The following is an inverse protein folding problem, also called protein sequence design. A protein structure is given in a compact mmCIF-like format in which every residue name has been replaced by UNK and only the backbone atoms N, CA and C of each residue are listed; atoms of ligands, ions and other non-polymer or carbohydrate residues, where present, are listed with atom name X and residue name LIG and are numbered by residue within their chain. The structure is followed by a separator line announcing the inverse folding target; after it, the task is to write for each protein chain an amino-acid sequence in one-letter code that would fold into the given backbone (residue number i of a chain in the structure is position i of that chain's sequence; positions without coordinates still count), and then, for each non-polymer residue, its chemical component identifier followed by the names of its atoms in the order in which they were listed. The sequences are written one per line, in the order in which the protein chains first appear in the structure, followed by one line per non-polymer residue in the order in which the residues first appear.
data_IF_533585648609
#
_entry.id   IF_533585648609
#
_cell.length_a   1.000
_cell.length_b   1.000
_cell.length_c   1.000
_cell.angle_alpha   90.00
_cell.angle_beta   90.00
_cell.angle_gamma   90.00
#
_symmetry.space_group_name_H-M   'P 1'
#
loop_
_entity.id
_entity.type
_entity.pdbx_description
1 polymer ?
#
# COMPACT_ATOMS: atom_id res chain seq x y z
N UNK A 1 -0.30 13.67 2.57
CA UNK A 1 0.52 12.36 3.36
C UNK A 1 0.19 11.78 4.51
N UNK A 2 -0.01 10.96 5.45
CA UNK A 2 0.43 10.41 6.52
C UNK A 2 1.29 9.42 6.37
N UNK A 3 1.94 9.52 7.88
CA UNK A 3 3.38 8.29 8.05
C UNK A 3 3.91 8.07 9.29
N UNK A 4 3.94 6.61 9.41
CA UNK A 4 4.11 6.19 10.40
C UNK A 4 5.42 5.34 10.99
N UNK A 5 5.52 4.80 12.09
CA UNK A 5 6.51 4.21 12.50
C UNK A 5 6.01 2.45 12.99
N UNK A 6 6.91 1.48 12.83
CA UNK A 6 6.50 0.26 13.72
C UNK A 6 7.34 -0.93 13.42
N UNK A 7 7.32 -1.17 14.91
CA UNK A 7 8.74 -1.77 15.21
C UNK A 7 8.35 -3.35 14.10
N UNK A 8 7.31 -4.22 14.23
CA UNK A 8 6.84 -5.35 13.59
C UNK A 8 7.02 -5.14 12.39
N UNK A 9 7.54 -3.65 11.48
CA UNK A 9 7.84 -3.86 9.86
C UNK A 9 8.86 -3.72 9.72
N UNK A 10 9.71 -2.74 10.07
CA UNK A 10 11.01 -1.82 9.82
C UNK A 10 11.57 -1.78 11.01
N UNK A 11 11.43 -2.47 12.40
CA UNK A 11 12.34 -2.14 13.47
C UNK A 11 12.16 -1.05 14.25
N UNK A 12 10.84 -0.16 14.13
CA UNK A 12 10.83 1.00 14.45
C UNK A 12 11.82 1.73 13.50
N UNK A 13 12.39 1.70 12.65
CA UNK A 13 13.32 2.65 12.01
C UNK A 13 13.34 3.95 11.09
N UNK A 14 12.35 3.12 10.37
CA UNK A 14 12.25 4.08 8.93
C UNK A 14 10.69 4.66 8.80
N UNK A 15 10.44 5.30 8.70
CA UNK A 15 9.24 6.46 8.53
C UNK A 15 8.41 5.63 7.05
N UNK A 16 7.68 4.88 7.11
CA UNK A 16 6.36 4.44 6.44
C UNK A 16 5.16 5.28 5.62
N UNK A 17 4.20 4.99 4.73
CA UNK A 17 3.53 5.54 4.42
C UNK A 17 3.00 4.46 3.38
N UNK A 18 1.22 4.42 3.14
CA UNK A 18 0.82 3.56 1.70
C UNK A 18 0.79 4.60 0.95
N UNK A 19 1.29 3.95 -0.01
CA UNK A 19 1.06 4.69 -1.07
C UNK A 19 -0.03 3.77 -2.40
N UNK A 20 -0.84 4.89 -3.62
CA UNK A 20 -1.60 4.25 -4.20
C UNK A 20 -0.83 4.44 -6.12
N UNK A 21 -0.90 3.41 -6.63
CA UNK A 21 -0.26 3.71 -7.82
C UNK A 21 -1.34 3.00 -8.58
N UNK A 22 -1.47 3.02 -10.22
CA UNK A 22 -1.86 2.95 -11.19
C UNK A 22 -2.52 1.56 -10.56
N UNK A 23 -3.57 1.06 -11.31
CA UNK A 23 -3.90 -0.57 -11.55
C UNK A 23 -4.85 -0.67 -10.69
N UNK A 24 -4.85 0.44 -8.96
CA UNK A 24 -5.43 0.10 -7.53
C UNK A 24 -4.60 -0.73 -7.35
N UNK A 25 -2.69 -0.25 -7.35
CA UNK A 25 -2.42 -1.15 -6.16
C UNK A 25 -1.74 -0.02 -5.17
N UNK A 26 -1.35 -0.88 -3.81
CA UNK A 26 -1.43 -0.35 -3.01
C UNK A 26 0.07 -1.06 -2.53
N UNK A 27 0.68 0.10 -2.02
CA UNK A 27 2.18 -0.35 -1.58
C UNK A 27 2.56 0.40 -0.50
N UNK A 28 3.25 -0.60 0.73
CA UNK A 28 4.07 0.41 1.82
C UNK A 28 5.10 0.82 1.33
N UNK A 29 5.74 2.10 1.68
CA UNK A 29 6.66 2.57 1.00
C UNK A 29 7.24 3.14 2.32
N UNK A 30 8.57 3.78 1.68
CA UNK A 30 9.40 4.93 2.72
C UNK A 30 8.68 6.46 2.32
N UNK A 31 8.54 6.71 3.13
CA UNK A 31 8.14 8.26 3.27
C UNK A 31 8.79 9.58 3.02
N UNK A 32 10.45 9.01 3.26
CA UNK A 32 11.73 9.66 3.51
C UNK A 32 12.47 9.19 2.62
N UNK A 33 13.22 9.58 1.46
CA UNK A 33 14.47 9.11 0.80
C UNK A 33 14.97 8.36 2.05
N UNK A 34 16.10 7.25 1.60
CA UNK A 34 17.22 6.34 2.34
C UNK A 34 18.40 6.52 1.66
N UNK A 35 19.35 7.26 1.68
CA UNK A 35 20.53 6.61 1.21
C UNK A 35 21.23 5.48 0.57
N UNK A 36 20.45 4.08 1.65
CA UNK A 36 20.78 2.91 1.45
C UNK A 36 19.51 1.82 0.29
N UNK A 37 18.71 2.84 0.58
CA UNK A 37 17.87 1.89 -0.37
C UNK A 37 17.40 2.69 -1.67
N UNK A 38 17.82 1.93 -2.94
CA UNK A 38 17.21 2.19 -4.18
C UNK A 38 15.79 2.66 -4.62
N UNK A 39 15.31 1.78 -3.75
CA UNK A 39 13.77 1.51 -3.82
C UNK A 39 13.18 2.03 -2.78
N UNK A 40 12.54 2.96 -3.15
CA UNK A 40 11.12 3.27 -1.71
C UNK A 40 10.19 2.62 -1.47
N UNK A 41 9.79 1.49 -2.93
CA UNK A 41 8.70 0.47 -2.62
C UNK A 41 9.33 -0.55 -1.31
N UNK A 42 8.61 -0.92 -0.67
CA UNK A 42 9.07 -2.27 0.27
C UNK A 42 8.29 -3.53 0.19
N UNK A 43 6.97 -3.31 0.38
CA UNK A 43 5.84 -4.48 -0.47
C UNK A 43 4.64 -3.70 -1.36
N UNK A 44 4.23 -4.73 -2.04
CA UNK A 44 2.73 -4.93 -2.53
C UNK A 44 2.35 -5.27 -1.18
N UNK A 45 0.49 -4.41 -0.91
CA UNK A 45 -0.22 -4.68 -0.07
C UNK A 45 -1.30 -5.36 -0.79
N UNK A 46 -1.26 -5.83 -1.76
CA UNK A 46 -2.68 -6.10 -2.86
C UNK A 46 -1.84 -6.64 -4.26
N UNK A 47 -1.23 -7.84 -4.22
CA UNK A 47 -0.44 -7.98 -5.40
C UNK A 47 -1.57 -8.87 -6.61
N UNK A 48 -2.47 -9.55 -6.17
CA UNK A 48 -3.19 -10.71 -7.14
C UNK A 48 -3.89 -10.14 -8.03
N UNK A 49 -5.43 -9.17 -7.44
CA UNK A 49 -6.69 -9.27 -7.28
C UNK A 49 -7.22 -8.03 -6.69
N UNK A 50 -6.86 -6.91 -7.84
CA UNK A 50 -8.06 -5.89 -8.21
C UNK A 50 -9.37 -6.28 -8.32
N UNK A 51 -10.49 -6.18 -8.04
CA UNK A 51 -11.23 -6.62 -8.67
C UNK A 51 -11.60 -6.01 -10.41
N UNK A 52 -10.72 -4.67 -10.53
CA UNK A 52 -10.67 -3.56 -11.70
C UNK A 52 -9.28 -3.21 -11.47
N UNK A 53 -9.18 -2.93 -12.66
CA UNK A 53 -7.35 -2.29 -12.72
C UNK A 53 -7.68 -0.66 -12.51
N UNK A 54 -8.81 -0.64 -13.02
CA UNK A 54 -9.11 1.00 -13.53
C UNK A 54 -10.10 1.49 -11.92
N UNK A 55 -10.58 0.64 -11.22
CA UNK A 55 -11.74 1.79 -10.16
C UNK A 55 -11.41 0.73 -9.00
N UNK A 56 -11.11 1.67 -7.85
CA UNK A 56 -10.62 0.58 -6.56
C UNK A 56 -12.25 0.31 -6.04
N UNK A 57 -13.05 -0.72 -5.37
CA UNK A 57 -13.58 -1.38 -4.99
C UNK A 57 -13.67 -0.66 -3.69
N UNK A 58 -15.41 -0.12 -3.47
CA UNK A 58 -15.00 1.02 -1.92
C UNK A 58 -16.48 0.12 -1.30
N UNK A 59 -15.72 0.08 0.07
CA UNK A 59 -17.12 -0.19 1.10
C UNK A 59 -18.51 1.02 1.19
N UNK A 60 -19.24 0.95 2.05
CA UNK A 60 -20.63 1.06 2.02
C UNK A 60 -20.04 2.89 2.79
N UNK A 61 -18.71 2.83 3.57
CA UNK A 61 -18.12 4.20 3.75
C UNK A 61 -17.26 4.45 2.29
N UNK A 62 -17.40 4.03 1.62
CA UNK A 62 -16.65 4.85 0.57
C UNK A 62 -15.00 4.54 0.62
N UNK A 63 -14.68 3.71 1.38
CA UNK A 63 -12.96 3.45 1.83
C UNK A 63 -12.64 1.87 0.85
N UNK A 64 -11.55 2.13 0.49
CA UNK A 64 -10.82 0.89 -0.28
C UNK A 64 -11.06 -0.51 0.19
N UNK A 65 -11.76 -1.22 -0.48
CA UNK A 65 -11.55 -2.57 -0.15
C UNK A 65 -10.59 -3.37 -0.73
N UNK A 66 -9.39 -4.13 -0.33
CA UNK A 66 -8.12 -4.78 -0.85
C UNK A 66 -8.39 -6.28 -0.07
N UNK A 67 -7.92 -7.39 -0.99
CA UNK A 67 -7.56 -8.58 -0.40
C UNK A 67 -6.08 -8.39 -0.33
N UNK A 68 -6.00 -8.22 1.35
CA UNK A 68 -4.80 -8.54 1.52
C UNK A 68 -3.51 -9.42 1.45
N UNK A 69 -2.92 -9.37 0.68
CA UNK A 69 -1.45 -10.37 0.17
C UNK A 69 -0.44 -9.93 -0.12
N UNK A 70 0.54 -9.56 0.99
CA UNK A 70 1.36 -8.77 0.37
C UNK A 70 2.42 -9.44 0.50
N UNK A 71 2.70 -8.97 -0.65
CA UNK A 71 4.61 -9.75 -1.10
C UNK A 71 5.87 -9.66 -0.38
N UNK A 72 5.42 -9.26 0.95
CA UNK A 72 6.38 -9.16 2.06
C UNK A 72 7.16 -11.11 2.40
N UNK A 73 6.66 -12.38 1.74
CA UNK A 73 7.35 -13.54 1.59
C UNK A 73 8.88 -13.19 0.83
N UNK A 74 9.30 -12.35 0.05
CA UNK A 74 10.34 -12.22 -0.39
C UNK A 74 11.42 -11.77 0.16
N UNK A 75 11.35 -11.14 1.46
CA UNK A 75 12.39 -11.27 2.23
C UNK A 75 12.20 -12.32 3.98
N UNK A 76 13.14 -13.25 3.87
CA UNK A 76 13.04 -14.04 5.14
C UNK A 76 12.68 -13.83 6.55
N UNK A 77 12.67 -12.17 6.81
CA UNK A 77 12.42 -11.56 8.27
C UNK A 77 10.97 -11.41 8.37
N UNK A 78 10.16 -11.47 7.57
CA UNK A 78 9.09 -10.31 7.77
C UNK A 78 7.55 -11.55 7.27
N UNK A 79 6.91 -11.48 8.87
CA UNK A 79 5.33 -12.19 8.88
C UNK A 79 4.94 -11.59 7.60
N UNK A 80 4.01 -12.01 6.84
CA UNK A 80 2.70 -11.31 6.37
C UNK A 80 1.65 -11.07 7.11
N UNK A 81 1.49 -11.80 8.84
CA UNK A 81 0.58 -11.89 9.58
C UNK A 81 1.20 -10.94 10.51
N UNK A 82 2.16 -10.70 10.44
CA UNK A 82 2.87 -9.36 11.28
C UNK A 82 2.83 -7.87 10.74
N UNK A 83 2.45 -7.73 9.05
CA UNK A 83 2.65 -6.73 8.42
C UNK A 83 0.80 -6.54 8.62
N UNK A 84 0.04 -7.41 8.71
CA UNK A 84 -1.48 -7.30 8.53
C UNK A 84 -1.51 -6.71 10.16
N UNK A 85 -1.28 -7.48 11.58
CA UNK A 85 -1.54 -6.83 12.66
C UNK A 85 -0.89 -5.55 12.81
N UNK A 86 0.40 -5.62 12.72
CA UNK A 86 0.98 -4.14 12.63
C UNK A 86 0.26 -2.82 12.42
N UNK A 87 -0.05 -3.15 10.83
CA UNK A 87 -0.54 -1.88 10.27
C UNK A 87 -2.18 -1.67 10.90
N UNK A 88 -3.16 -2.74 11.83
CA UNK A 88 -4.32 -2.51 12.71
C UNK A 88 -3.98 -1.51 13.78
N UNK A 89 -2.27 -1.67 13.88
CA UNK A 89 -2.46 -1.33 15.87
C UNK A 89 -1.51 -0.01 15.29
N UNK A 90 -1.33 0.13 14.35
CA UNK A 90 -0.35 1.88 14.18
C UNK A 90 -1.36 3.03 14.95
N UNK A 91 -0.32 3.41 16.04
CA UNK A 91 -0.82 5.10 16.48
C UNK A 91 -0.48 5.30 15.84
N UNK A 92 -1.22 6.85 15.92
CA UNK A 92 -2.54 6.85 16.95
C UNK A 92 -3.81 6.52 16.16
N UNK A 93 -3.66 5.86 14.84
CA UNK A 93 -4.59 5.57 13.90
C UNK A 93 -4.70 4.73 13.20
N UNK A 94 -5.24 3.32 13.32
CA UNK A 94 -5.46 2.61 12.04
C UNK A 94 -5.25 2.65 10.91
N UNK A 95 -4.45 1.46 10.51
CA UNK A 95 -4.29 2.27 8.70
C UNK A 95 -5.25 1.37 8.10
N UNK A 96 -5.78 0.16 8.24
CA UNK A 96 -6.47 -0.66 8.49
C UNK A 96 -7.25 -1.72 8.89
N UNK A 97 -8.41 -1.95 8.61
CA UNK A 97 -10.00 -3.34 9.12
C UNK A 97 -9.50 -4.12 8.78
N UNK A 98 -9.68 -5.15 9.38
CA UNK A 98 -10.26 -6.17 8.38
C UNK A 98 -11.65 -6.34 8.52
N UNK A 99 -12.49 -6.81 7.08
CA UNK A 99 -13.98 -6.99 6.99
C UNK A 99 -14.66 -8.19 7.54
N UNK A 100 -13.45 -9.38 8.14
CA UNK A 100 -13.86 -10.88 8.32
C UNK A 100 -14.39 -11.65 6.79
N UNK A 101 -14.18 -11.08 5.31
CA UNK A 101 -14.04 -11.90 4.44
C UNK A 101 -12.84 -12.32 4.17
N UNK A 102 -13.36 -13.21 3.70
CA UNK A 102 -11.83 -14.18 2.95
C UNK A 102 -12.13 -14.46 1.76
N UNK A 103 -10.90 -15.10 0.74
CA UNK A 103 -10.75 -15.59 -0.63
C UNK A 103 -9.81 -16.63 -0.67
N UNK A 104 -9.96 -17.67 -1.04
CA UNK A 104 -9.17 -18.50 -1.43
C UNK A 104 -8.45 -17.92 -3.09
N UNK A 105 -7.18 -17.67 -2.75
CA UNK A 105 -6.25 -17.03 -4.15
C UNK A 105 -5.32 -18.18 -4.80
N UNK A 106 -5.42 -18.72 -5.79
CA UNK A 106 -4.23 -19.29 -6.36
C UNK A 106 -2.79 -18.81 -6.18
N UNK A 107 -2.13 -19.80 -6.55
CA UNK A 107 -0.61 -19.40 -6.10
C UNK A 107 -0.36 -18.42 -7.28
N UNK A 108 0.72 -17.56 -7.41
CA UNK A 108 1.09 -16.70 -8.43
C UNK A 108 1.69 -17.69 -9.45
N UNK A 109 1.82 -17.93 -10.65
CA UNK A 109 2.49 -18.25 -11.96
C UNK A 109 3.77 -17.57 -12.02
N UNK A 110 5.03 -18.67 -11.45
CA UNK A 110 6.17 -18.66 -10.87
C UNK A 110 6.71 -18.12 -9.50
N UNK A 111 5.77 -18.41 -8.98
CA UNK A 111 6.19 -18.41 -7.56
C UNK A 111 7.09 -19.97 -7.07
N UNK A 112 8.15 -19.86 -7.05
CA UNK A 112 9.03 -21.03 -6.46
C UNK A 112 8.78 -21.85 -5.04
N UNK A 113 7.33 -21.59 -4.47
CA UNK A 113 7.16 -21.45 -2.90
C UNK A 113 5.88 -22.79 -3.42
N UNK A 114 6.11 -23.72 -2.48
CA UNK A 114 5.18 -24.85 -2.83
C UNK A 114 4.25 -24.43 -2.06
N UNK A 115 2.89 -24.35 -2.33
CA UNK A 115 1.63 -23.95 -1.54
C UNK A 115 0.62 -23.71 -2.38
N UNK A 116 -0.57 -24.89 -2.11
CA UNK A 116 -1.86 -24.49 -2.23
C UNK A 116 -2.49 -23.02 -2.48
N UNK A 117 -4.18 -23.35 -2.75
CA UNK A 117 -4.55 -21.60 -2.46
C UNK A 117 -4.33 -21.24 -0.96
N UNK A 118 -3.87 -19.90 -1.00
CA UNK A 118 -3.82 -19.38 0.03
C UNK A 118 -4.94 -18.62 0.54
N UNK A 119 -5.27 -18.59 1.84
CA UNK A 119 -6.43 -17.96 2.20
C UNK A 119 -6.30 -16.33 2.34
N UNK A 120 -6.39 -15.04 1.72
CA UNK A 120 -6.00 -13.76 1.95
C UNK A 120 -7.38 -13.13 2.51
N UNK A 121 -7.36 -12.25 3.66
CA UNK A 121 -8.47 -11.75 4.28
C UNK A 121 -8.78 -10.10 3.38
N UNK A 122 -9.61 -10.16 3.20
CA UNK A 122 -10.03 -8.35 3.07
C UNK A 122 -9.94 -7.41 3.98
N UNK A 123 -9.53 -6.53 3.45
CA UNK A 123 -9.28 -5.56 4.59
C UNK A 123 -9.85 -3.80 4.01
N UNK A 124 -10.52 -3.36 4.63
CA UNK A 124 -10.97 -1.81 4.43
C UNK A 124 -9.72 -0.79 4.60
N UNK A 125 -9.17 -0.23 3.63
CA UNK A 125 -8.17 0.87 3.92
C UNK A 125 -8.60 2.20 4.78
N UNK A 126 -8.01 2.29 5.63
CA UNK A 126 -8.69 3.42 6.59
C UNK A 126 -8.12 4.88 6.13
N UNK A 127 -7.27 4.93 5.75
CA UNK A 127 -6.73 6.04 5.45
C UNK A 127 -7.33 7.11 4.84
N UNK A 128 -7.73 8.23 4.16
CA UNK A 128 -8.40 8.88 3.56
C UNK A 128 -7.56 9.32 2.07
N UNK A 129 -8.02 9.82 1.13
CA UNK A 129 -7.11 9.81 -0.02
C UNK A 129 -5.88 10.53 -0.11
N UNK A 130 -6.39 12.12 0.71
CA UNK A 130 -5.03 13.02 0.83
C UNK A 130 -3.60 12.53 1.86
N UNK A 131 -4.15 11.55 2.72
CA UNK A 131 -3.42 10.92 3.41
C UNK A 131 -2.51 9.45 3.19
N UNK A 132 -2.87 9.30 1.73
CA UNK A 132 -1.74 8.42 0.85
C UNK A 132 -0.94 9.23 0.41
N UNK A 133 0.34 7.83 0.27
CA UNK A 133 1.39 8.60 -0.65
C UNK A 133 0.82 9.36 -1.73
N UNK A 134 1.27 9.71 -2.91
CA UNK A 134 0.98 10.36 -4.25
C UNK A 134 2.23 9.20 -4.61
N UNK A 135 1.82 9.07 -5.93
CA UNK A 135 2.34 8.52 -7.06
C UNK A 135 2.37 9.04 -8.46
N UNK A 136 3.49 9.75 -8.63
CA UNK A 136 3.35 9.77 -9.90
C UNK A 136 2.91 9.15 -11.73
N UNK A 137 1.72 9.07 -12.01
CA UNK A 137 1.29 8.78 -12.93
C UNK A 137 1.89 7.95 -14.24
N UNK A 138 3.17 8.94 -14.32
CA UNK A 138 4.22 8.95 -15.61
C UNK A 138 5.17 8.40 -15.53
N UNK A 139 6.07 8.84 -14.37
CA UNK A 139 7.33 7.87 -13.84
C UNK A 139 7.68 7.26 -12.63
N UNK A 140 6.67 7.45 -12.25
CA UNK A 140 6.42 6.63 -10.51
C UNK A 140 6.98 7.00 -9.48
N UNK A 141 7.05 8.10 -9.61
CA UNK A 141 7.65 8.82 -8.36
C UNK A 141 6.97 8.85 -7.22
N UNK A 142 7.31 8.95 -5.94
CA UNK A 142 6.53 8.91 -4.98
C UNK A 142 6.71 10.22 -4.09
N UNK A 143 5.57 10.58 -3.59
CA UNK A 143 5.57 12.02 -3.10
C UNK A 143 6.64 11.79 -1.61
N UNK A 144 7.52 12.63 -0.53
CA UNK A 144 8.25 12.47 0.15
C UNK A 144 7.23 13.63 1.40
N UNK A 145 7.66 13.11 2.08
CA UNK A 145 7.01 13.70 3.69
C UNK A 145 8.01 15.27 3.48
N UNK A 146 8.81 15.42 3.27
CA UNK A 146 9.71 16.72 3.32
C UNK A 146 9.38 17.96 2.38
N UNK A 147 8.74 17.46 1.27
CA UNK A 147 8.79 18.32 -0.08
C UNK A 147 7.63 19.37 -0.48
N UNK A 148 6.73 18.98 0.80
CA UNK A 148 5.25 20.08 0.90
C UNK A 148 4.26 19.05 -0.33
N UNK A 149 3.39 20.24 0.04
CA UNK A 149 1.86 19.67 -0.86
C UNK A 149 1.74 19.67 -2.26
N UNK A 150 2.81 20.77 -2.64
CA UNK A 150 3.16 21.40 -3.98
C UNK A 150 3.79 20.69 -4.81
N UNK A 151 4.35 19.74 -4.48
CA UNK A 151 5.27 19.04 -5.33
C UNK A 151 4.53 17.77 -6.64
N UNK A 152 2.76 17.61 -5.71
CA UNK A 152 2.40 16.81 -6.92
C UNK A 152 0.99 17.33 -7.45
N UNK A 153 0.51 17.61 -8.69
CA UNK A 153 -0.35 17.69 -9.16
C UNK A 153 -1.45 16.82 -9.61
N UNK A 154 -2.81 17.03 -9.01
CA UNK A 154 -3.61 15.65 -9.37
C UNK A 154 -4.11 16.27 -10.80
N UNK A 155 -4.02 15.70 -11.76
CA UNK A 155 -3.86 15.66 -12.88
C UNK A 155 -5.64 15.25 -13.48
N UNK A 156 -5.92 13.76 -12.80
CA UNK A 156 -8.01 13.58 -12.71
C UNK A 156 -7.88 12.37 -12.13
N UNK A 157 -9.55 12.31 -12.63
CA UNK A 157 -9.78 11.21 -11.44
C UNK A 157 -10.76 12.13 -9.94
N UNK A 158 -11.18 11.47 -9.16
CA UNK A 158 -11.38 11.63 -7.93
C UNK A 158 -11.58 10.63 -6.57
N UNK A 159 -11.49 11.37 -5.23
CA UNK A 159 -11.32 10.52 -4.70
C UNK A 159 -10.04 9.44 -4.70
N UNK A 160 -10.49 8.01 -3.99
CA UNK A 160 -9.42 6.93 -4.39
C UNK A 160 -8.82 6.61 -5.46
N UNK A 161 -10.09 7.19 -6.97
CA UNK A 161 -9.31 7.21 -7.88
C UNK A 161 -8.51 8.34 -8.97
N UNK A 162 -8.08 9.40 -8.02
CA UNK A 162 -7.18 10.12 -8.55
C UNK A 162 -6.10 10.53 -8.94
N UNK A 163 -5.27 10.61 -9.51
CA UNK A 163 -4.49 10.34 -10.50
C UNK A 163 -3.07 11.56 -10.04
N UNK A 164 -1.91 11.44 -10.05
CA UNK A 164 -1.23 12.75 -9.66
C UNK A 164 0.05 12.65 -10.98
N UNK A 165 0.75 13.74 -11.11
CA UNK A 165 1.86 14.05 -11.65
C UNK A 165 2.68 14.69 -10.71
N UNK A 166 4.08 14.35 -10.86
CA UNK A 166 5.13 15.19 -9.88
C UNK A 166 5.58 16.62 -10.77
N UNK A 167 5.84 17.57 -10.52
CA UNK A 167 6.83 18.43 -11.24
C UNK A 167 8.02 18.29 -11.69
N UNK A 168 8.45 16.87 -11.67
CA UNK A 168 9.97 16.99 -12.54
C UNK A 168 9.47 16.48 -13.83
N UNK A 169 8.41 16.79 -14.73
CA UNK A 169 8.27 16.19 -16.19
C UNK A 169 9.31 17.69 -16.74
#
# INVERSE_FOLDING_TARGET
MYSFRHDDILNGTWELAIARKNGNQYFLVLSKPSGFIERRELSHLNVSTSPSPNSPLLSTSGRPLIWFDPDVTRRPQASPLGTLDALKHIQPRAVLNETGRNEHMAPQEGSDVPGGAKLVPEVELLLPEHDLCHSCEYCGDLEINDTGNDAFECTGGQGYSSRYSCSKV
#
